data_IF_441040419314
#
_entry.id   IF_441040419314
#
_cell.length_a   1.000
_cell.length_b   1.000
_cell.length_c   1.000
_cell.angle_alpha   90.00
_cell.angle_beta   90.00
_cell.angle_gamma   90.00
#
_symmetry.space_group_name_H-M   'P 1'
#
loop_
_entity.id
_entity.type
_entity.pdbx_description
1 polymer ?
#
# COMPACT_ATOMS: atom_id res chain seq x y z
N UNK A 1 -52.02 -26.23 -45.53
CA UNK A 1 -51.25 -27.47 -44.40
C UNK A 1 -49.99 -26.51 -43.95
N UNK A 2 -50.12 -25.80 -42.70
CA UNK A 2 -48.91 -25.85 -42.14
C UNK A 2 -47.61 -24.95 -42.86
N UNK A 3 -47.66 -23.94 -41.85
CA UNK A 3 -45.95 -22.91 -42.16
C UNK A 3 -45.08 -23.39 -40.96
N UNK A 4 -43.97 -23.56 -41.07
CA UNK A 4 -43.33 -23.71 -40.23
C UNK A 4 -42.92 -22.68 -39.63
N UNK A 5 -42.29 -22.49 -38.06
CA UNK A 5 -42.21 -21.52 -37.58
C UNK A 5 -41.05 -21.82 -36.88
N UNK A 6 -39.98 -20.80 -37.28
CA UNK A 6 -38.59 -20.79 -36.89
C UNK A 6 -39.06 -20.63 -35.25
N UNK A 7 -37.96 -21.17 -34.03
CA UNK A 7 -37.89 -21.25 -32.75
C UNK A 7 -37.02 -19.52 -32.35
N UNK A 8 -37.39 -18.56 -31.98
CA UNK A 8 -36.46 -17.28 -31.93
C UNK A 8 -35.38 -18.10 -30.77
N UNK A 9 -33.87 -17.75 -31.49
CA UNK A 9 -32.93 -17.88 -31.01
C UNK A 9 -32.70 -16.85 -29.67
N UNK A 10 -32.52 -17.66 -28.43
CA UNK A 10 -32.40 -17.26 -26.93
C UNK A 10 -30.91 -16.52 -26.81
N UNK A 11 -30.78 -15.10 -27.26
CA UNK A 11 -29.62 -14.50 -26.85
C UNK A 11 -29.63 -14.20 -25.58
N UNK A 12 -28.76 -15.54 -24.99
CA UNK A 12 -28.20 -15.30 -23.37
C UNK A 12 -26.95 -14.34 -23.56
N UNK A 13 -27.58 -13.25 -23.04
CA UNK A 13 -26.34 -12.28 -22.68
C UNK A 13 -26.41 -12.54 -21.30
N UNK A 14 -24.95 -12.57 -21.30
CA UNK A 14 -23.96 -12.79 -20.50
C UNK A 14 -23.43 -11.98 -20.18
N UNK A 15 -24.28 -11.14 -19.09
CA UNK A 15 -23.93 -10.12 -18.17
C UNK A 15 -22.74 -10.30 -17.83
N UNK A 16 -21.54 -9.54 -18.12
CA UNK A 16 -20.54 -9.62 -17.85
C UNK A 16 -20.38 -8.97 -16.44
N UNK A 17 -20.21 -9.26 -15.27
CA UNK A 17 -21.06 -8.92 -13.74
C UNK A 17 -18.86 -8.80 -13.64
N UNK A 18 -18.76 -6.93 -14.20
CA UNK A 18 -17.44 -6.89 -13.58
C UNK A 18 -17.23 -7.18 -12.28
N UNK A 19 -16.49 -8.03 -11.73
CA UNK A 19 -16.64 -8.09 -9.92
C UNK A 19 -15.11 -6.97 -9.83
N UNK A 20 -15.70 -5.69 -9.14
CA UNK A 20 -14.41 -4.81 -8.54
C UNK A 20 -13.47 -5.43 -8.37
N UNK A 21 -12.15 -5.15 -9.13
CA UNK A 21 -10.94 -5.99 -8.80
C UNK A 21 -10.88 -5.65 -7.42
N UNK A 22 -9.92 -6.48 -6.50
CA UNK A 22 -10.39 -5.92 -5.08
C UNK A 22 -8.93 -4.87 -4.72
N UNK A 23 -9.11 -4.45 -4.02
CA UNK A 23 -8.54 -2.81 -3.99
C UNK A 23 -7.48 -3.70 -3.10
N UNK A 24 -6.42 -3.70 -3.93
CA UNK A 24 -5.11 -4.11 -2.78
C UNK A 24 -4.50 -2.80 -2.58
N UNK A 25 -3.44 -2.94 -1.63
CA UNK A 25 -2.56 -1.98 -1.27
C UNK A 25 -1.97 -0.88 -2.57
N UNK A 26 -0.33 -0.60 -2.31
CA UNK A 26 -0.01 -0.70 -3.31
C UNK A 26 0.12 -2.09 -4.06
N UNK A 27 0.26 -2.28 -5.30
CA UNK A 27 -0.26 -3.33 -6.25
C UNK A 27 1.25 -3.83 -5.75
N UNK A 28 1.48 -5.51 -6.17
CA UNK A 28 2.36 -6.39 -6.10
C UNK A 28 3.91 -5.58 -6.12
N UNK A 29 3.95 -4.91 -6.82
CA UNK A 29 5.49 -4.34 -7.31
C UNK A 29 5.79 -3.41 -6.04
N UNK A 30 4.33 -2.40 -6.46
CA UNK A 30 4.93 -1.29 -4.93
C UNK A 30 5.47 -2.00 -3.89
N UNK A 31 4.91 -3.03 -3.15
CA UNK A 31 4.97 -3.52 -1.68
C UNK A 31 6.28 -4.08 -1.94
N UNK A 32 6.65 -4.73 -3.01
CA UNK A 32 7.77 -5.43 -3.05
C UNK A 32 9.02 -4.65 -3.27
N UNK A 33 8.67 -2.81 -3.98
CA UNK A 33 9.51 -2.31 -4.02
C UNK A 33 9.86 -1.60 -2.53
N UNK A 34 8.43 -1.00 -1.46
CA UNK A 34 8.50 -0.74 -0.20
C UNK A 34 9.94 -2.00 0.80
N UNK A 35 9.35 -3.04 0.50
CA UNK A 35 10.00 -4.11 1.51
C UNK A 35 11.58 -4.24 0.75
N UNK A 36 11.93 -4.60 -0.19
CA UNK A 36 13.07 -4.97 -0.87
C UNK A 36 13.94 -3.44 -0.25
N UNK A 37 13.74 -2.12 -1.03
CA UNK A 37 14.20 -1.10 0.16
C UNK A 37 14.60 -0.90 1.26
N UNK A 38 13.53 -1.37 2.55
CA UNK A 38 13.45 -1.54 3.80
C UNK A 38 14.42 -2.82 3.91
N UNK A 39 14.65 -3.46 3.30
CA UNK A 39 15.33 -4.96 3.58
C UNK A 39 16.80 -4.28 3.76
N UNK A 40 17.25 -3.95 2.51
CA UNK A 40 18.64 -3.27 2.03
C UNK A 40 19.12 -2.38 3.27
N UNK A 41 18.15 -1.87 4.30
CA UNK A 41 18.54 -0.43 5.36
C UNK A 41 18.24 -1.36 6.66
N UNK A 42 17.85 -2.33 6.66
CA UNK A 42 18.21 -2.80 7.98
C UNK A 42 19.58 -2.95 8.47
N UNK A 43 19.60 -2.68 10.01
CA UNK A 43 20.78 -2.95 10.77
C UNK A 43 20.90 -4.56 11.42
N UNK A 44 22.11 -5.07 11.56
CA UNK A 44 22.57 -7.00 11.55
C UNK A 44 21.52 -7.10 12.40
N UNK A 45 21.06 -6.59 13.60
CA UNK A 45 19.98 -7.37 14.46
C UNK A 45 18.79 -7.55 13.93
N UNK A 46 17.97 -6.16 13.05
CA UNK A 46 17.30 -5.85 12.85
C UNK A 46 16.95 -7.40 11.23
N UNK A 47 17.86 -6.93 10.69
CA UNK A 47 18.09 -8.17 9.45
C UNK A 47 18.07 -10.12 10.00
N UNK A 48 18.58 -10.04 11.00
CA UNK A 48 18.96 -11.27 11.79
C UNK A 48 17.48 -11.67 12.39
N UNK A 49 16.71 -10.78 13.10
CA UNK A 49 15.50 -10.99 13.17
C UNK A 49 14.34 -11.34 12.40
N UNK A 50 14.59 -10.33 11.19
CA UNK A 50 13.77 -10.53 9.95
C UNK A 50 13.94 -11.78 9.40
N UNK A 51 15.14 -12.56 9.27
CA UNK A 51 15.46 -13.99 8.72
C UNK A 51 14.79 -14.80 9.62
N UNK A 52 15.32 -14.81 10.98
CA UNK A 52 14.64 -15.76 11.87
C UNK A 52 13.13 -15.72 11.97
N UNK A 53 12.43 -14.39 12.15
CA UNK A 53 11.07 -14.89 11.53
C UNK A 53 10.38 -15.28 10.08
N UNK A 54 10.98 -15.20 9.33
CA UNK A 54 10.37 -15.68 7.91
C UNK A 54 10.54 -16.78 7.58
N UNK A 55 9.55 -17.36 7.24
CA UNK A 55 9.86 -19.15 6.27
C UNK A 55 10.53 -19.10 5.92
N UNK A 56 11.25 -20.27 5.77
CA UNK A 56 12.74 -20.81 4.89
C UNK A 56 12.06 -20.95 3.27
N UNK A 57 11.09 -20.85 3.22
CA UNK A 57 10.97 -20.74 1.28
C UNK A 57 10.88 -19.58 1.09
N UNK A 58 10.99 -18.70 1.56
CA UNK A 58 11.09 -16.83 1.17
C UNK A 58 12.16 -16.24 1.56
N UNK A 59 13.54 -17.59 1.77
CA UNK A 59 14.76 -17.51 1.12
C UNK A 59 15.38 -16.43 2.10
N UNK A 60 14.81 -16.25 3.77
CA UNK A 60 15.23 -14.89 3.96
C UNK A 60 15.03 -13.06 3.18
N UNK A 61 14.20 -13.87 1.74
CA UNK A 61 13.47 -13.22 1.19
C UNK A 61 12.05 -12.21 1.91
N UNK A 62 12.38 -10.75 2.29
CA UNK A 62 11.08 -10.05 2.84
C UNK A 62 10.13 -9.37 1.59
N UNK A 63 10.35 -9.15 0.43
CA UNK A 63 9.72 -8.77 -0.50
C UNK A 63 8.87 -9.30 -0.92
N UNK A 64 9.51 -11.02 -0.76
CA UNK A 64 8.57 -11.88 -1.65
C UNK A 64 7.45 -12.20 -0.91
N UNK A 65 7.07 -11.93 0.18
CA UNK A 65 5.97 -11.76 1.26
C UNK A 65 5.20 -10.82 1.35
N UNK A 66 5.54 -9.59 1.49
CA UNK A 66 5.11 -8.28 1.13
C UNK A 66 4.07 -7.98 1.18
N UNK A 67 3.32 -8.91 0.46
CA UNK A 67 1.72 -8.96 -0.42
C UNK A 67 0.85 -9.74 0.17
N UNK A 68 1.71 -10.82 0.85
CA UNK A 68 0.90 -12.08 1.77
C UNK A 68 -0.28 -11.56 2.57
N UNK A 69 -0.78 -10.44 3.02
CA UNK A 69 -1.54 -9.42 3.85
C UNK A 69 -3.09 -9.06 3.10
N UNK A 70 -2.33 -8.87 1.82
CA UNK A 70 -3.82 -8.63 1.07
C UNK A 70 -4.28 -10.21 0.46
N UNK A 71 -3.37 -11.85 0.39
CA UNK A 71 -4.05 -12.68 0.20
C UNK A 71 -4.98 -13.44 0.91
N UNK A 72 -4.41 -12.23 2.36
CA UNK A 72 -5.28 -13.53 3.62
C UNK A 72 -6.73 -12.23 3.79
N UNK A 73 -6.81 -11.46 2.93
CA UNK A 73 -8.18 -10.82 3.76
C UNK A 73 -9.14 -11.24 3.30
N UNK A 74 -9.45 -12.08 2.28
CA UNK A 74 -10.61 -12.91 2.51
C UNK A 74 -10.93 -14.24 3.85
N UNK A 75 -9.79 -14.73 3.57
CA UNK A 75 -9.16 -15.96 4.91
C UNK A 75 -9.75 -15.02 6.35
N UNK A 76 -8.66 -14.14 6.67
CA UNK A 76 -9.20 -13.18 7.81
C UNK A 76 -10.06 -12.13 7.33
N UNK A 77 -10.90 -12.12 7.11
CA UNK A 77 -11.87 -11.12 6.59
C UNK A 77 -11.98 -9.94 7.95
N UNK A 78 -11.48 -9.87 9.50
CA UNK A 78 -10.81 -8.90 10.43
C UNK A 78 -9.99 -7.77 9.79
N UNK A 79 -9.43 -8.10 8.59
CA UNK A 79 -8.05 -7.84 8.25
C UNK A 79 -8.28 -6.56 6.92
N UNK A 80 -9.70 -6.56 6.54
CA UNK A 80 -9.89 -5.96 5.18
C UNK A 80 -9.72 -4.55 5.60
N UNK A 81 -10.57 -3.74 6.73
CA UNK A 81 -10.33 -2.76 7.21
C UNK A 81 -8.66 -2.03 7.83
N UNK A 82 -7.80 -3.18 7.81
CA UNK A 82 -7.02 -2.58 8.33
C UNK A 82 -5.58 -2.22 7.22
N UNK A 83 -6.08 -2.04 5.92
CA UNK A 83 -5.14 -1.91 4.78
C UNK A 83 -5.39 -0.11 4.49
N UNK A 84 -6.56 0.64 4.89
CA UNK A 84 -6.80 1.81 4.64
C UNK A 84 -7.40 2.54 5.80
N UNK A 85 -7.51 4.16 5.30
CA UNK A 85 -8.35 4.76 6.62
C UNK A 85 -9.04 5.56 5.51
N UNK A 86 -10.44 5.67 5.98
CA UNK A 86 -11.71 6.90 5.58
C UNK A 86 -11.49 8.00 6.16
N UNK A 87 -11.29 9.01 5.21
CA UNK A 87 -11.40 10.53 5.63
C UNK A 87 -12.71 11.11 4.94
N UNK A 88 -13.10 11.82 6.21
CA UNK A 88 -14.36 12.98 5.11
C UNK A 88 -14.09 13.65 4.10
N UNK A 89 -14.87 13.83 2.98
CA UNK A 89 -14.50 14.10 1.92
C UNK A 89 -14.04 15.60 1.81
N UNK A 90 -13.20 16.18 1.10
CA UNK A 90 -12.94 17.26 0.82
C UNK A 90 -11.94 18.21 1.98
N UNK A 91 -12.04 17.36 3.34
CA UNK A 91 -10.98 17.63 4.17
C UNK A 91 -9.81 17.58 3.89
N UNK A 92 -9.27 17.22 3.34
CA UNK A 92 -8.21 17.00 3.26
C UNK A 92 -7.03 16.97 4.75
N UNK A 93 -7.39 16.41 5.59
CA UNK A 93 -6.55 16.29 6.76
C UNK A 93 -7.21 14.96 7.86
N UNK A 94 -6.39 14.59 8.40
CA UNK A 94 -6.30 12.98 8.79
C UNK A 94 -6.57 13.38 10.72
N UNK A 95 -6.98 12.34 11.41
CA UNK A 95 -7.18 12.49 13.06
C UNK A 95 -7.54 11.19 13.12
N UNK A 96 -6.36 10.43 14.22
CA UNK A 96 -6.79 9.08 14.05
C UNK A 96 -7.87 8.61 15.37
N UNK A 97 -8.41 9.63 16.15
CA UNK A 97 -9.44 9.70 16.61
C UNK A 97 -10.50 9.88 15.95
N UNK A 98 -10.84 10.69 14.98
CA UNK A 98 -12.13 10.69 13.72
C UNK A 98 -12.09 9.34 12.90
N UNK A 99 -10.73 9.18 12.40
CA UNK A 99 -10.59 7.85 11.68
C UNK A 99 -10.76 7.30 11.54
N UNK A 100 -9.47 6.19 12.29
CA UNK A 100 -9.48 5.06 12.45
C UNK A 100 -10.24 4.46 13.39
N UNK A 101 -10.76 4.28 12.45
CA UNK A 101 -12.10 2.69 12.68
C UNK A 101 -12.44 2.13 11.48
N UNK A 102 -13.20 1.13 11.91
CA UNK A 102 -14.00 0.41 10.51
C UNK A 102 -15.44 0.59 10.49
N UNK A 103 -15.97 0.32 9.79
CA UNK A 103 -17.47 0.52 8.78
C UNK A 103 -18.28 0.32 10.33
N UNK A 104 -18.01 -0.50 11.23
CA UNK A 104 -19.07 -0.89 12.36
C UNK A 104 -18.71 0.41 13.37
N UNK A 105 -17.71 1.30 13.09
CA UNK A 105 -17.12 2.06 14.27
C UNK A 105 -16.14 1.59 15.33
N UNK A 106 -15.70 0.81 15.16
CA UNK A 106 -14.70 -0.31 16.19
C UNK A 106 -13.12 0.66 15.96
N UNK A 107 -13.25 1.85 17.09
CA UNK A 107 -11.54 2.61 17.17
C UNK A 107 -10.67 1.30 16.98
N UNK A 108 -9.54 1.88 16.15
CA UNK A 108 -8.42 1.33 16.22
C UNK A 108 -8.10 0.49 14.86
N UNK A 109 -9.29 0.12 13.98
CA UNK A 109 -9.50 -0.84 13.13
C UNK A 109 -9.19 -0.25 11.94
N UNK A 110 -8.11 0.81 11.78
CA UNK A 110 -7.51 0.82 10.48
C UNK A 110 -5.93 0.77 10.25
N UNK A 111 -5.67 1.14 8.89
CA UNK A 111 -3.83 1.08 8.56
C UNK A 111 -3.04 1.43 9.61
N UNK A 112 -2.69 2.55 10.50
CA UNK A 112 -2.23 3.39 11.37
C UNK A 112 -3.06 2.51 12.68
N UNK A 113 -4.20 1.99 13.14
CA UNK A 113 -3.80 1.49 13.87
C UNK A 113 -3.01 0.06 14.06
N UNK A 114 -3.13 -0.68 12.91
CA UNK A 114 -2.68 -2.02 12.56
C UNK A 114 -1.05 -1.79 12.71
N UNK A 115 -0.36 -0.70 11.90
CA UNK A 115 0.96 -0.37 12.10
C UNK A 115 1.28 -0.29 13.61
N UNK A 116 0.36 0.02 14.74
CA UNK A 116 0.33 0.68 16.11
C UNK A 116 0.67 -1.33 16.57
N UNK A 117 0.02 -1.56 16.21
CA UNK A 117 -0.44 -3.01 17.28
C UNK A 117 0.70 -3.91 16.66
N UNK A 118 0.56 -4.03 15.22
CA UNK A 118 2.35 -5.39 14.85
C UNK A 118 3.18 -4.52 15.24
N UNK A 119 3.51 -3.65 15.38
CA UNK A 119 4.61 -2.99 15.89
C UNK A 119 5.03 -3.42 17.35
N UNK A 120 3.90 -3.38 18.38
CA UNK A 120 3.75 -3.55 19.94
C UNK A 120 3.85 -4.88 20.03
N UNK A 121 3.44 -6.10 18.54
CA UNK A 121 3.59 -7.05 18.86
C UNK A 121 4.62 -7.75 18.52
N UNK A 122 5.58 -7.33 17.84
CA UNK A 122 6.79 -6.96 17.44
C UNK A 122 8.18 -6.75 18.40
N UNK A 123 7.96 -6.04 19.36
CA UNK A 123 8.12 -5.73 20.69
C UNK A 123 8.63 -6.88 21.77
N UNK A 124 7.75 -7.61 21.65
CA UNK A 124 7.87 -9.12 22.15
C UNK A 124 8.48 -9.99 21.80
N UNK A 125 9.60 -9.71 20.71
CA UNK A 125 10.52 -10.68 20.14
C UNK A 125 11.63 -10.52 21.12
N UNK A 126 12.31 -12.15 21.23
CA UNK A 126 13.38 -12.45 21.84
C UNK A 126 12.88 -12.45 23.81
N UNK A 127 11.55 -11.89 23.82
CA UNK A 127 11.26 -11.95 25.49
C UNK A 127 11.00 -13.50 25.82
N UNK A 128 11.21 -14.33 27.29
CA UNK A 128 11.64 -15.48 27.82
C UNK A 128 10.77 -16.27 27.78
N UNK A 129 9.09 -15.08 28.01
CA UNK A 129 7.38 -15.38 28.07
C UNK A 129 7.42 -16.02 26.49
N UNK A 130 6.62 -16.80 26.10
CA UNK A 130 5.61 -17.35 25.34
C UNK A 130 5.04 -16.01 24.85
N UNK A 131 4.89 -15.68 24.02
CA UNK A 131 3.92 -14.57 23.19
C UNK A 131 2.79 -15.21 22.83
N UNK A 132 1.66 -14.62 22.97
CA UNK A 132 0.30 -15.37 22.23
C UNK A 132 0.50 -15.18 20.70
N UNK A 133 1.31 -14.10 20.64
CA UNK A 133 1.18 -13.23 18.69
C UNK A 133 1.82 -14.27 18.14
N UNK A 134 1.82 -14.64 16.83
CA UNK A 134 2.49 -15.48 15.77
C UNK A 134 2.91 -13.76 15.23
N UNK A 135 4.33 -14.27 15.67
CA UNK A 135 5.43 -13.11 15.27
C UNK A 135 6.22 -12.63 13.56
N UNK A 136 5.84 -14.21 13.10
CA UNK A 136 5.68 -14.06 11.90
C UNK A 136 4.59 -12.79 10.58
N UNK A 137 3.52 -13.08 11.34
CA UNK A 137 2.33 -12.69 10.92
C UNK A 137 2.60 -11.34 11.30
N UNK A 138 3.18 -11.18 12.35
CA UNK A 138 2.96 -9.59 12.63
C UNK A 138 4.33 -8.80 11.82
N UNK A 139 5.34 -9.35 11.72
CA UNK A 139 6.70 -8.92 10.69
C UNK A 139 5.69 -8.47 9.22
N UNK A 140 4.74 -9.48 8.89
CA UNK A 140 4.27 -9.58 7.48
C UNK A 140 3.30 -8.48 7.12
N UNK A 141 2.33 -8.17 8.13
CA UNK A 141 1.12 -7.25 7.95
C UNK A 141 2.37 -6.04 7.67
N UNK A 142 2.90 -5.66 9.29
CA UNK A 142 3.81 -4.27 9.65
C UNK A 142 4.33 -4.20 8.29
N UNK A 143 5.15 -5.29 7.83
CA UNK A 143 5.98 -4.28 6.43
C UNK A 143 4.43 -4.28 5.08
N UNK A 144 3.62 -4.95 4.88
CA UNK A 144 2.45 -4.63 3.91
C UNK A 144 1.62 -3.29 4.56
N UNK A 145 1.21 -2.86 5.80
CA UNK A 145 1.05 -1.60 6.14
C UNK A 145 1.65 -0.33 6.34
N UNK A 146 3.24 -0.72 6.53
CA UNK A 146 3.64 0.48 6.01
C UNK A 146 4.02 1.00 4.79
N UNK A 147 3.90 -0.28 3.81
CA UNK A 147 3.74 0.30 2.16
C UNK A 147 1.90 0.66 1.87
N UNK A 148 0.83 0.12 2.67
CA UNK A 148 -0.51 0.50 2.59
C UNK A 148 -0.33 2.20 3.07
N UNK A 149 0.02 2.75 4.15
CA UNK A 149 -0.08 4.01 4.60
C UNK A 149 0.16 5.14 4.23
N UNK A 150 1.37 4.64 3.15
CA UNK A 150 2.11 5.88 1.87
C UNK A 150 1.28 5.69 0.75
N UNK A 151 0.42 4.59 0.27
CA UNK A 151 -0.26 5.22 -0.83
C UNK A 151 -1.18 6.00 -0.62
N UNK A 152 -1.41 7.49 -1.43
CA UNK A 152 -1.95 8.18 -1.04
C UNK A 152 -3.39 8.26 -1.20
N UNK A 153 -4.08 7.11 -1.46
CA UNK A 153 -5.87 6.73 -1.93
C UNK A 153 -5.94 5.85 -0.77
N UNK A 154 -5.28 5.21 -0.35
CA UNK A 154 -5.39 4.59 1.40
C UNK A 154 -5.46 5.32 1.89
N UNK A 155 -5.62 6.36 1.95
CA UNK A 155 -5.91 7.57 3.25
C UNK A 155 -6.92 8.57 2.44
N UNK A 156 -8.05 8.06 1.50
CA UNK A 156 -8.61 8.96 0.65
C UNK A 156 -10.13 9.19 1.48
N UNK A 157 -11.11 9.07 0.10
CA UNK A 157 -12.03 9.95 0.89
C UNK A 157 -13.44 8.65 1.15
N UNK A 158 -14.06 9.16 2.25
CA UNK A 158 -15.08 7.80 2.50
C UNK A 158 -16.09 7.74 1.30
N UNK A 159 -17.01 8.60 1.27
CA UNK A 159 -17.61 8.74 -0.27
C UNK A 159 -17.36 7.89 -1.72
N UNK A 160 -15.76 7.66 -1.94
CA UNK A 160 -15.32 6.90 -2.63
C UNK A 160 -14.30 5.92 -3.01
N UNK A 161 -14.62 5.44 -1.74
CA UNK A 161 -13.97 4.32 -0.75
C UNK A 161 -12.33 4.37 -1.75
N UNK A 162 -11.69 5.84 -1.36
CA UNK A 162 -10.47 6.01 -1.66
C UNK A 162 -10.04 6.05 -3.04
N UNK A 163 -11.04 6.44 -3.85
CA UNK A 163 -10.99 6.66 -5.94
C UNK A 163 -11.59 5.13 -6.24
N UNK A 164 -11.86 4.03 -5.55
CA UNK A 164 -12.32 2.89 -5.72
C UNK A 164 -13.59 2.99 -6.83
N UNK A 165 -13.75 4.33 -6.51
CA UNK A 165 -15.97 4.42 -7.48
C UNK A 165 -15.49 5.36 -8.24
N UNK A 166 -14.06 5.89 -8.76
CA UNK A 166 -14.13 6.82 -9.71
C UNK A 166 -13.72 6.20 -10.58
N UNK A 167 -14.55 5.88 -11.59
CA UNK A 167 -13.82 5.12 -12.81
C UNK A 167 -12.96 5.72 -13.87
N UNK A 168 -12.08 5.70 -14.65
CA UNK A 168 -11.37 6.45 -15.17
C UNK A 168 -10.90 5.48 -16.73
N UNK A 169 -10.04 5.99 -17.48
CA UNK A 169 -9.34 5.60 -18.39
C UNK A 169 -7.41 5.79 -17.69
N UNK A 170 -6.85 4.72 -17.94
CA UNK A 170 -5.34 4.49 -17.65
C UNK A 170 -5.05 4.34 -19.28
N UNK A 171 -4.56 5.77 -19.92
CA UNK A 171 -4.43 5.31 -21.43
C UNK A 171 -5.83 5.09 -21.97
N UNK A 172 -5.32 3.76 -22.95
CA UNK A 172 -6.70 3.32 -23.64
C UNK A 172 -7.63 2.07 -22.45
N UNK A 173 -6.91 1.84 -21.06
CA UNK A 173 -7.94 0.99 -20.34
C UNK A 173 -8.75 1.60 -19.24
N UNK A 174 -9.95 1.01 -19.33
CA UNK A 174 -10.37 1.35 -18.11
C UNK A 174 -10.25 0.89 -16.81
N UNK A 175 -10.07 1.73 -16.02
CA UNK A 175 -9.84 1.23 -14.53
C UNK A 175 -10.43 2.04 -13.82
N UNK A 176 -9.99 2.04 -12.48
CA UNK A 176 -10.38 3.11 -11.24
C UNK A 176 -9.47 4.10 -11.00
N UNK A 177 -9.78 5.62 -10.12
CA UNK A 177 -8.74 6.12 -9.74
C UNK A 177 -7.75 5.33 -8.72
N UNK A 178 -8.42 4.59 -7.73
CA UNK A 178 -7.63 4.12 -7.34
C UNK A 178 -6.19 2.95 -7.52
N UNK A 179 -6.65 2.08 -8.17
CA UNK A 179 -5.81 1.37 -8.91
C UNK A 179 -4.77 1.96 -9.62
N UNK A 180 -4.74 3.28 -10.59
CA UNK A 180 -3.91 4.21 -11.25
C UNK A 180 -3.07 4.68 -10.00
N UNK A 181 -3.36 4.47 -8.55
CA UNK A 181 -1.69 4.98 -8.05
C UNK A 181 -1.68 3.60 -7.33
N UNK A 182 -2.50 2.65 -7.19
CA UNK A 182 -1.71 1.04 -6.58
C UNK A 182 -1.02 0.57 -7.51
N UNK A 183 -1.26 0.45 -9.06
CA UNK A 183 -0.36 -0.52 -9.74
C UNK A 183 -0.18 0.26 -11.14
N UNK A 184 -0.86 1.27 -12.06
CA UNK A 184 -0.62 1.97 -13.41
C UNK A 184 0.76 2.37 -13.14
N UNK A 185 0.60 3.25 -12.49
CA UNK A 185 1.91 4.44 -12.80
C UNK A 185 2.81 3.94 -12.44
N UNK A 186 3.38 2.75 -11.78
CA UNK A 186 4.38 1.95 -11.52
C UNK A 186 4.66 1.31 -12.36
N UNK A 187 3.48 0.19 -13.27
CA UNK A 187 3.94 -0.51 -14.22
C UNK A 187 4.51 -0.09 -15.72
N UNK A 188 3.56 1.47 -15.64
CA UNK A 188 4.14 2.19 -16.60
C UNK A 188 5.55 3.03 -16.58
N UNK A 189 5.96 3.16 -15.59
CA UNK A 189 7.28 3.55 -15.48
C UNK A 189 8.46 2.42 -15.63
N UNK A 190 7.71 0.84 -15.02
CA UNK A 190 8.52 -0.21 -15.46
C UNK A 190 9.11 -0.73 -16.60
N UNK A 191 7.58 -0.34 -17.56
CA UNK A 191 7.69 -0.43 -18.93
C UNK A 191 8.83 0.73 -19.81
N UNK A 192 8.18 1.98 -19.37
CA UNK A 192 9.08 3.23 -20.21
C UNK A 192 10.60 3.33 -19.88
N UNK A 193 10.87 3.03 -18.57
CA UNK A 193 11.56 3.38 -18.32
C UNK A 193 13.02 2.51 -17.42
N UNK A 194 12.45 1.35 -17.37
CA UNK A 194 13.39 0.14 -16.65
C UNK A 194 13.36 -1.17 -17.08
N UNK A 195 14.40 -1.30 -17.96
CA UNK A 195 14.62 -2.73 -18.76
C UNK A 195 14.48 -3.83 -18.06
N UNK A 196 15.11 -3.58 -16.99
CA UNK A 196 14.99 -5.51 -16.25
C UNK A 196 13.43 -4.92 -15.27
N UNK A 197 12.75 -4.01 -15.46
CA UNK A 197 11.39 -4.15 -14.59
C UNK A 197 11.61 -3.80 -12.95
N UNK A 198 10.85 -3.84 -12.10
CA UNK A 198 10.80 -3.68 -11.05
C UNK A 198 12.43 -4.06 -10.14
N UNK A 199 13.34 -4.24 -10.41
CA UNK A 199 14.34 -4.72 -9.91
C UNK A 199 15.33 -3.03 -10.48
N UNK A 200 15.24 -2.78 -11.45
CA UNK A 200 16.12 -1.41 -12.25
C UNK A 200 15.60 -0.27 -11.31
N UNK A 201 14.44 -0.17 -11.10
CA UNK A 201 13.33 0.68 -10.40
C UNK A 201 14.11 0.87 -8.90
N UNK A 202 14.23 -0.45 -8.29
CA UNK A 202 14.25 -0.07 -7.14
C UNK A 202 15.92 0.06 -6.86
N UNK A 203 16.40 -0.34 -7.82
CA UNK A 203 18.16 0.68 -7.61
C UNK A 203 18.01 1.57 -7.50
N UNK A 204 17.18 2.06 -8.46
CA UNK A 204 17.36 3.79 -9.07
C UNK A 204 16.48 4.48 -7.57
N UNK A 205 15.68 4.05 -7.11
CA UNK A 205 15.17 5.05 -5.83
C UNK A 205 16.13 4.60 -5.04
N UNK A 206 16.85 3.30 -4.39
CA UNK A 206 17.99 2.71 -3.58
C UNK A 206 18.70 4.45 -3.83
N UNK A 207 19.31 4.51 -5.09
CA UNK A 207 20.59 5.49 -6.10
C UNK A 207 20.03 7.01 -5.29
N UNK A 208 19.03 7.17 -5.60
CA UNK A 208 18.21 8.41 -5.29
C UNK A 208 17.99 8.48 -3.85
N UNK A 209 17.60 7.65 -3.12
CA UNK A 209 17.52 7.68 -1.34
C UNK A 209 19.24 8.06 -0.95
N UNK A 210 19.64 7.40 -1.45
CA UNK A 210 21.67 7.98 -0.88
C UNK A 210 22.02 9.08 -1.68
N UNK A 211 21.48 9.43 -2.46
CA UNK A 211 21.96 10.82 -3.58
C UNK A 211 21.37 12.10 -3.12
N UNK A 212 20.16 12.18 -3.89
CA UNK A 212 19.32 13.12 -4.35
C UNK A 212 18.50 13.50 -3.08
N UNK A 213 18.01 12.40 -1.96
CA UNK A 213 17.74 12.70 -1.02
C UNK A 213 17.94 12.47 0.34
N UNK A 214 19.34 11.90 0.43
CA UNK A 214 19.95 11.86 1.35
C UNK A 214 19.59 12.60 2.62
N UNK A 215 19.57 14.10 2.23
CA UNK A 215 19.55 15.06 3.22
C UNK A 215 18.61 15.29 4.25
N UNK A 216 17.27 14.49 3.06
CA UNK A 216 15.84 14.28 3.63
C UNK A 216 15.72 12.92 4.48
N UNK A 217 16.35 12.28 4.40
CA UNK A 217 15.85 10.56 4.86
C UNK A 217 15.92 10.77 6.02
N UNK A 218 17.15 11.89 7.37
CA UNK A 218 16.85 11.74 8.59
C UNK A 218 15.76 12.15 9.17
N UNK A 219 14.95 13.01 8.44
CA UNK A 219 13.82 13.29 8.70
C UNK A 219 12.80 12.60 8.51
N UNK A 220 12.77 11.56 6.99
CA UNK A 220 11.87 10.22 7.56
C UNK A 220 11.83 9.70 8.35
N UNK A 221 13.35 8.99 8.79
CA UNK A 221 13.84 8.43 9.50
C UNK A 221 13.10 8.18 10.88
N UNK A 222 13.26 9.84 11.20
CA UNK A 222 12.91 10.66 12.54
C UNK A 222 11.51 9.92 12.92
N UNK A 223 11.31 9.57 14.22
CA UNK A 223 10.03 9.36 14.72
C UNK A 223 9.82 10.08 16.26
N UNK A 224 9.06 10.06 16.97
CA UNK A 224 8.81 11.14 18.10
C UNK A 224 9.55 10.03 19.21
N UNK A 225 9.96 11.24 20.08
CA UNK A 225 10.63 10.66 21.53
C UNK A 225 9.56 9.55 21.65
N UNK A 226 10.23 8.30 22.21
CA UNK A 226 9.41 7.17 22.81
C UNK A 226 8.47 6.71 21.89
N UNK A 227 8.05 6.82 20.60
CA UNK A 227 7.74 6.29 19.42
C UNK A 227 8.44 5.19 18.79
N UNK A 228 7.83 3.95 18.27
CA UNK A 228 8.26 3.11 17.43
C UNK A 228 8.09 3.10 16.53
N UNK A 229 6.95 3.44 15.81
CA UNK A 229 6.29 4.13 14.37
C UNK A 229 5.65 5.15 14.86
N UNK A 230 5.30 6.05 13.70
CA UNK A 230 4.74 7.06 13.72
C UNK A 230 3.77 7.12 12.48
N UNK A 231 2.63 6.27 12.25
CA UNK A 231 1.50 6.21 11.57
C UNK A 231 0.87 7.36 11.43
N UNK A 232 0.56 8.33 12.56
CA UNK A 232 -0.57 9.20 12.15
C UNK A 232 0.67 10.11 11.13
N UNK A 233 1.63 10.69 11.34
CA UNK A 233 2.78 11.38 10.27
C UNK A 233 2.57 10.99 8.83
N UNK A 234 2.36 9.82 8.78
CA UNK A 234 2.34 9.21 7.35
C UNK A 234 0.80 9.10 6.64
N UNK A 235 -0.01 8.87 7.29
CA UNK A 235 -1.33 8.98 7.11
C UNK A 235 -1.47 10.33 6.76
N UNK A 236 -1.50 11.49 7.73
CA UNK A 236 -1.10 12.88 7.06
C UNK A 236 -1.05 13.50 5.94
N UNK A 237 0.53 12.68 5.24
CA UNK A 237 0.85 12.89 4.15
C UNK A 237 -0.11 12.26 2.80
N UNK A 238 0.00 11.19 3.45
CA UNK A 238 -0.71 10.37 2.47
C UNK A 238 -2.26 11.59 2.13
N UNK A 239 -3.23 11.72 2.56
CA UNK A 239 -4.30 12.34 2.63
C UNK A 239 -3.63 14.00 2.16
N UNK A 240 -2.84 14.16 2.24
CA UNK A 240 -2.23 15.96 1.61
C UNK A 240 -1.96 15.46 -0.07
N UNK A 241 -1.16 14.03 0.30
CA UNK A 241 -1.10 14.14 -1.02
C UNK A 241 -2.03 13.39 -2.42
N UNK A 242 -3.27 12.59 -1.58
CA UNK A 242 -4.15 12.24 -2.57
C UNK A 242 -5.11 13.32 -2.95
N UNK A 243 -5.52 14.71 -1.78
CA UNK A 243 -6.02 16.10 -2.47
C UNK A 243 -5.12 16.85 -3.31
N UNK A 244 -3.95 17.05 -3.21
CA UNK A 244 -3.15 17.91 -3.91
C UNK A 244 -2.55 16.71 -5.50
N UNK A 245 -2.73 15.61 -5.70
CA UNK A 245 -2.23 15.05 -6.71
C UNK A 245 -3.35 13.96 -7.00
N UNK A 246 -3.75 13.61 -6.65
CA UNK A 246 -4.73 12.02 -6.89
C UNK A 246 -6.10 12.56 -7.09
N UNK A 247 -6.70 13.24 -6.41
CA UNK A 247 -8.07 13.76 -6.68
C UNK A 247 -8.00 14.64 -8.12
N UNK A 248 -6.40 15.39 -7.70
CA UNK A 248 -6.69 17.37 -8.28
C UNK A 248 -6.80 16.90 -9.85
N UNK A 249 -7.71 17.13 -10.41
CA UNK A 249 -8.14 17.57 -12.05
C UNK A 249 -8.45 16.07 -12.54
N UNK A 250 -8.97 15.20 -11.56
CA UNK A 250 -9.96 14.19 -12.02
C UNK A 250 -10.96 13.92 -11.60
N UNK A 251 -11.93 13.51 -12.27
CA UNK A 251 -13.34 13.86 -12.83
C UNK A 251 -13.56 12.11 -13.36
N UNK A 252 -14.87 11.75 -13.07
CA UNK A 252 -15.51 10.45 -13.66
C UNK A 252 -15.46 10.52 -14.99
N UNK A 253 -15.17 9.10 -15.43
CA UNK A 253 -14.40 9.08 -16.76
C UNK A 253 -13.43 9.48 -17.87
N UNK A 254 -12.50 10.45 -16.83
CA UNK A 254 -11.50 10.98 -17.32
C UNK A 254 -10.38 9.88 -18.03
N UNK A 255 -9.90 10.49 -19.15
CA UNK A 255 -8.81 9.79 -19.33
C UNK A 255 -7.09 10.42 -19.00
N UNK A 256 -6.59 9.38 -18.15
CA UNK A 256 -5.21 10.13 -17.37
C UNK A 256 -4.61 9.43 -18.73
N UNK A 257 -3.40 10.28 -19.08
CA UNK A 257 -2.45 9.72 -20.05
C UNK A 257 -0.91 10.68 -19.32
N UNK A 258 -0.21 10.89 -20.31
CA UNK A 258 1.44 11.68 -20.28
C UNK A 258 1.16 12.62 -19.20
N UNK A 259 0.44 13.94 -19.41
CA UNK A 259 0.28 14.84 -18.27
C UNK A 259 0.35 14.32 -16.69
N UNK A 260 -0.69 13.64 -16.34
CA UNK A 260 -0.71 12.84 -15.25
C UNK A 260 -0.02 12.37 -14.85
N UNK A 261 0.63 10.88 -15.67
CA UNK A 261 1.64 10.40 -15.83
C UNK A 261 3.07 10.88 -15.02
N UNK A 262 3.13 11.86 -15.67
CA UNK A 262 5.00 12.28 -15.83
C UNK A 262 4.81 13.74 -14.26
N UNK A 263 3.64 13.56 -14.24
CA UNK A 263 3.41 14.91 -12.78
C UNK A 263 2.71 14.25 -11.62
N UNK A 264 2.75 12.79 -11.68
CA UNK A 264 2.31 12.00 -10.15
C UNK A 264 3.48 10.65 -10.00
N UNK A 265 4.18 10.85 -11.30
CA UNK A 265 5.21 9.63 -11.05
C UNK A 265 6.30 10.19 -9.93
N UNK A 266 7.09 11.97 -9.76
CA UNK A 266 7.81 11.67 -8.71
C UNK A 266 6.81 12.22 -6.97
N UNK A 267 5.65 11.88 -7.42
CA UNK A 267 5.26 11.72 -6.09
C UNK A 267 5.03 9.96 -5.68
N UNK A 268 4.53 9.50 -6.40
CA UNK A 268 4.69 7.75 -6.13
C UNK A 268 6.10 7.22 -5.68
N UNK A 269 7.49 7.60 -6.79
CA UNK A 269 8.46 7.55 -6.19
C UNK A 269 9.08 7.84 -4.80
N UNK A 270 8.38 9.18 -4.59
CA UNK A 270 8.50 9.66 -3.41
C UNK A 270 8.08 8.71 -1.80
N UNK A 271 6.55 8.38 -1.84
CA UNK A 271 6.25 7.88 -1.21
C UNK A 271 6.33 6.39 -1.08
N UNK A 272 7.26 5.23 -2.18
CA UNK A 272 7.30 4.94 -2.23
C UNK A 272 9.18 4.42 -1.54
N UNK A 273 9.68 5.32 -1.89
CA UNK A 273 10.67 5.14 -0.99
C UNK A 273 11.22 5.92 1.10
N UNK A 274 9.90 6.83 0.84
CA UNK A 274 9.82 7.29 2.44
C UNK A 274 8.85 5.86 3.01
N UNK A 275 8.36 4.47 2.16
CA UNK A 275 7.62 3.32 2.72
C UNK A 275 8.74 2.70 3.20
N UNK A 276 9.54 2.44 2.29
CA UNK A 276 10.96 1.60 2.56
C UNK A 276 11.92 2.14 3.21
N UNK A 277 12.04 3.34 3.64
CA UNK A 277 12.94 4.18 4.60
C UNK A 277 12.07 3.68 6.23
N UNK A 278 11.19 4.44 6.00
CA UNK A 278 10.41 4.07 7.24
C UNK A 278 10.22 2.67 7.66
N UNK A 279 9.94 1.72 7.21
CA UNK A 279 9.95 0.74 7.02
C UNK A 279 10.91 -0.08 7.92
N UNK A 280 12.46 0.14 7.25
CA UNK A 280 13.62 -0.07 7.75
C UNK A 280 14.16 0.57 9.23
N UNK A 281 13.75 2.16 9.08
CA UNK A 281 13.67 2.44 10.44
C UNK A 281 12.97 2.14 11.87
N UNK A 282 11.56 1.78 11.29
CA UNK A 282 10.69 1.17 12.57
C UNK A 282 11.23 -0.42 12.78
N UNK A 283 11.72 -1.24 11.63
CA UNK A 283 12.16 -2.59 12.42
C UNK A 283 13.55 -2.56 13.29
N UNK A 284 14.00 -1.07 12.76
CA UNK A 284 15.18 -1.24 13.20
C UNK A 284 15.57 -0.50 14.86
N UNK A 285 14.39 -0.17 15.06
CA UNK A 285 13.42 0.37 16.40
C UNK A 285 13.04 -0.48 17.13
N UNK A 286 12.25 -1.44 16.33
CA UNK A 286 11.92 -2.80 17.33
C UNK A 286 13.30 -3.52 17.47
N UNK A 287 13.77 -4.28 16.44
CA UNK A 287 15.00 -5.05 16.93
C UNK A 287 16.54 -4.81 17.11
N UNK A 288 16.56 -3.30 16.93
CA UNK A 288 17.87 -3.07 17.51
C UNK A 288 17.76 -2.47 19.42
#
# INVERSE_FOLDING_TARGET
MAAAATPPLLLLLLLAVALPAPSHGWGVDGHLMVCQIAQGRLSGAAAAAVRDLLPSYARSNLSSLCSWADDVKFRYPWSSALHYIDTPDGLCAYSYDRDCKDEDGVKGRCVAGAINNYTSQLLTYGRSSATQYNLTQALLFLSHFIGDIHQPLHVGFTSDRGGNTIDVHWYRRKTVLHHVWDANIIQTAEDDFYGDGVADYIDTLTKTITGEWSEQVPSWEECGKNQTACPDIYASESITAACDWAYKGVDEDSTLEDAYFSSRLPVVNLRLAQGGVRLAATLNRIFG
#
